data_IF_139421617901
#
_entry.id   IF_139421617901
#
_cell.length_a   1.000
_cell.length_b   1.000
_cell.length_c   1.000
_cell.angle_alpha   90.00
_cell.angle_beta   90.00
_cell.angle_gamma   90.00
#
_symmetry.space_group_name_H-M   'P 1'
#
loop_
_entity.id
_entity.type
_entity.pdbx_description
1 polymer ?
#
# COMPACT_ATOMS: atom_id res chain seq x y z
N UNK A 1 -8.33 5.14 -1.32
CA UNK A 1 -7.00 3.75 -2.21
C UNK A 1 -7.12 2.48 -1.55
N UNK A 2 -6.60 1.94 -2.63
CA UNK A 2 -7.21 0.08 -1.90
C UNK A 2 -5.45 -0.22 -2.32
N UNK A 3 -5.10 -0.94 -1.53
CA UNK A 3 -3.55 -1.14 -1.44
C UNK A 3 -3.24 -2.61 -0.85
N UNK A 4 -2.29 -3.42 -1.65
CA UNK A 4 -1.70 -4.47 -1.36
C UNK A 4 0.15 -4.40 -0.80
N UNK A 5 0.10 -4.92 -0.13
CA UNK A 5 1.51 -5.30 0.66
C UNK A 5 2.62 -6.23 -0.44
N UNK A 6 3.51 -5.68 -1.45
CA UNK A 6 4.55 -6.36 -1.58
C UNK A 6 4.75 -7.75 -0.44
N UNK A 7 5.08 -8.86 -0.26
CA UNK A 7 5.52 -9.72 -0.24
C UNK A 7 6.91 -10.08 -0.32
N UNK A 8 7.91 -9.35 0.71
CA UNK A 8 9.44 -9.56 -0.20
C UNK A 8 10.27 -10.72 0.40
N UNK A 9 9.41 -11.98 -0.25
CA UNK A 9 9.52 -13.33 -0.05
C UNK A 9 10.15 -13.88 -1.76
N UNK A 10 10.61 -12.88 -2.73
CA UNK A 10 11.17 -13.45 -4.03
C UNK A 10 9.77 -13.58 -5.08
N UNK A 11 8.73 -13.27 -4.64
CA UNK A 11 7.86 -12.78 -5.55
C UNK A 11 7.72 -12.18 -6.84
N UNK A 12 7.13 -11.75 -7.51
CA UNK A 12 7.62 -10.63 -8.75
C UNK A 12 7.29 -9.65 -8.29
N UNK A 13 7.36 -8.28 -9.00
CA UNK A 13 6.54 -6.97 -8.51
C UNK A 13 5.29 -7.05 -9.21
N UNK A 14 5.17 -7.49 -10.67
CA UNK A 14 4.14 -7.55 -11.32
C UNK A 14 3.19 -8.58 -10.90
N UNK A 15 3.75 -9.22 -10.20
CA UNK A 15 2.42 -10.35 -9.81
C UNK A 15 1.42 -9.93 -8.29
N UNK A 16 2.10 -8.82 -7.66
CA UNK A 16 1.40 -8.12 -6.93
C UNK A 16 0.51 -7.18 -7.09
N UNK A 17 0.89 -6.04 -8.34
CA UNK A 17 0.15 -5.54 -9.32
C UNK A 17 -0.77 -6.32 -10.17
N UNK A 18 -0.79 -7.56 -10.32
CA UNK A 18 -1.68 -8.14 -11.22
C UNK A 18 -2.74 -9.40 -10.29
N UNK A 19 -2.11 -9.01 -8.88
CA UNK A 19 -3.40 -9.64 -7.95
C UNK A 19 -4.28 -7.96 -7.36
N UNK A 20 -3.64 -6.74 -7.37
CA UNK A 20 -4.51 -6.15 -6.75
C UNK A 20 -5.13 -5.50 -7.51
N UNK A 21 -5.16 -5.68 -9.27
CA UNK A 21 -5.61 -5.41 -10.61
C UNK A 21 -6.78 -5.82 -10.67
N UNK A 22 -6.68 -7.39 -10.81
CA UNK A 22 -7.66 -8.84 -10.72
C UNK A 22 -8.52 -8.30 -9.52
N UNK A 23 -8.14 -7.68 -8.36
CA UNK A 23 -9.37 -7.59 -7.27
C UNK A 23 -10.34 -6.17 -7.79
N UNK A 24 -9.69 -5.61 -8.19
CA UNK A 24 -10.27 -4.26 -8.80
C UNK A 24 -11.08 -4.58 -9.71
N UNK A 25 -11.22 -5.46 -10.69
CA UNK A 25 -11.39 -5.24 -12.19
C UNK A 25 -13.13 -6.80 -11.98
N UNK A 26 -12.42 -7.59 -11.32
CA UNK A 26 -13.56 -8.11 -10.63
C UNK A 26 -14.77 -7.26 -9.72
N UNK A 27 -14.21 -6.50 -9.25
CA UNK A 27 -15.49 -5.80 -8.70
C UNK A 27 -16.43 -4.71 -9.19
N UNK A 28 -15.69 -4.86 -10.76
CA UNK A 28 -16.18 -2.70 -11.32
C UNK A 28 -16.07 -1.75 -10.72
N UNK A 29 -14.71 -1.38 -10.01
CA UNK A 29 -14.51 -0.37 -9.13
C UNK A 29 -13.58 0.24 -9.81
N UNK A 30 -12.70 0.10 -10.95
CA UNK A 30 -11.81 0.49 -11.45
C UNK A 30 -12.28 1.28 -12.98
N UNK A 31 -12.04 2.49 -12.39
CA UNK A 31 -11.98 3.42 -13.80
C UNK A 31 -11.14 3.76 -14.71
N UNK A 32 -11.46 5.17 -15.64
CA UNK A 32 -10.42 5.40 -16.38
C UNK A 32 -9.60 6.95 -15.37
N UNK A 33 -10.06 6.89 -14.36
CA UNK A 33 -9.61 7.74 -13.50
C UNK A 33 -8.82 6.90 -12.17
N UNK A 34 -8.64 6.09 -12.29
CA UNK A 34 -7.65 5.31 -11.50
C UNK A 34 -6.66 5.19 -11.63
N UNK A 35 -5.83 5.68 -10.40
CA UNK A 35 -4.10 6.05 -10.34
C UNK A 35 -3.36 4.67 -9.86
N UNK A 36 -2.40 4.50 -10.39
CA UNK A 36 -1.48 3.43 -9.87
C UNK A 36 -0.82 4.35 -8.86
N UNK A 37 -0.44 3.79 -7.73
CA UNK A 37 1.03 4.26 -6.43
C UNK A 37 1.87 3.07 -6.35
N UNK A 38 2.83 3.05 -6.17
CA UNK A 38 3.94 2.32 -5.77
C UNK A 38 4.60 3.25 -4.50
N UNK A 39 4.30 2.85 -3.20
CA UNK A 39 4.81 3.69 -2.14
C UNK A 39 5.72 2.55 -1.68
N UNK A 40 7.11 2.94 -1.98
CA UNK A 40 8.49 2.87 -1.76
C UNK A 40 9.29 2.66 -0.65
N UNK A 41 9.57 1.87 0.56
CA UNK A 41 9.95 2.12 1.41
C UNK A 41 11.62 1.89 2.29
N UNK A 42 11.97 1.29 0.95
CA UNK A 42 13.89 1.70 0.65
C UNK A 42 14.01 2.32 -0.63
N UNK A 43 15.30 3.05 0.06
CA UNK A 43 16.21 3.31 -1.01
C UNK A 43 16.06 2.26 -2.51
N UNK A 44 15.58 3.07 -3.90
CA UNK A 44 16.29 2.37 -4.91
C UNK A 44 17.59 2.48 -5.27
N UNK A 45 18.44 3.19 -4.82
CA UNK A 45 19.59 3.37 -5.08
C UNK A 45 20.77 2.49 -4.16
N UNK A 46 20.20 2.16 -2.90
CA UNK A 46 20.89 1.32 -2.15
C UNK A 46 20.33 -0.19 -1.82
N UNK A 47 19.36 -0.57 -2.74
CA UNK A 47 18.41 -1.80 -2.42
C UNK A 47 17.94 -2.33 -3.46
N UNK A 48 18.82 -3.82 -3.49
CA UNK A 48 18.03 -4.12 -4.98
C UNK A 48 16.57 -4.73 -4.89
N UNK A 49 16.52 -4.30 -6.63
CA UNK A 49 15.04 -4.76 -7.04
C UNK A 49 14.12 -5.46 -6.49
N UNK A 50 14.59 -6.64 -6.29
CA UNK A 50 14.22 -8.37 -5.78
C UNK A 50 13.93 -8.23 -4.53
N UNK A 51 14.70 -7.07 -3.42
CA UNK A 51 14.28 -7.27 -2.45
C UNK A 51 13.92 -5.82 -1.78
N UNK A 52 13.18 -4.86 -2.34
CA UNK A 52 12.21 -3.64 -2.00
C UNK A 52 11.19 -3.77 -2.15
N UNK A 53 11.04 -3.70 -0.87
CA UNK A 53 9.07 -3.59 0.34
C UNK A 53 8.67 -2.25 -0.44
N UNK A 54 7.78 -2.64 -0.57
CA UNK A 54 6.43 -1.27 -1.47
C UNK A 54 5.11 -1.86 -0.88
N UNK A 55 4.19 -0.75 -1.48
CA UNK A 55 2.47 -1.54 -1.17
C UNK A 55 2.62 -0.86 -2.74
N UNK A 56 1.67 -1.84 -3.24
CA UNK A 56 0.94 -1.56 -4.76
C UNK A 56 -0.15 -0.64 -4.42
N UNK A 57 -0.71 0.62 -4.94
CA UNK A 57 -1.96 0.69 -4.42
C UNK A 57 -2.84 1.59 -5.60
N UNK A 58 -4.13 1.20 -5.83
CA UNK A 58 -4.82 2.17 -6.68
C UNK A 58 -5.22 3.27 -5.99
N UNK A 59 -5.69 4.27 -6.58
CA UNK A 59 -6.67 5.06 -6.47
C UNK A 59 -7.35 5.29 -7.14
N UNK A 60 -8.73 4.89 -6.31
CA UNK A 60 -10.05 5.23 -6.87
C UNK A 60 -11.26 6.06 -6.67
N UNK A 61 -12.00 6.50 -7.03
CA UNK A 61 -13.27 7.36 -6.88
C UNK A 61 -13.84 6.94 -5.27
N UNK A 62 -13.95 7.88 -4.55
CA UNK A 62 -15.18 7.55 -3.39
C UNK A 62 -16.36 6.50 -3.15
N UNK A 63 -17.27 7.01 -4.50
CA UNK A 63 -18.56 6.53 -4.33
C UNK A 63 -17.90 5.28 -4.87
N UNK A 64 -17.04 4.74 -5.41
CA UNK A 64 -16.49 3.03 -5.94
C UNK A 64 -16.25 2.64 -5.04
N UNK A 65 -15.91 2.74 -3.97
CA UNK A 65 -15.30 2.45 -2.35
C UNK A 65 -16.52 2.44 -1.42
N UNK A 66 -17.35 3.32 -1.56
CA UNK A 66 -18.28 3.09 -0.36
C UNK A 66 -19.13 1.69 -0.18
N UNK A 67 -18.93 0.48 -1.12
CA UNK A 67 -19.77 -0.67 -0.21
C UNK A 67 -18.48 -1.55 0.13
N UNK A 68 -16.88 -1.51 -0.02
CA UNK A 68 -15.87 -1.79 0.03
C UNK A 68 -15.40 -1.95 2.01
N UNK A 69 -15.99 -0.78 2.69
CA UNK A 69 -15.42 -0.29 3.97
C UNK A 69 -16.02 -1.67 5.03
N UNK A 70 -17.14 -1.97 4.44
CA UNK A 70 -17.32 -3.47 4.83
C UNK A 70 -16.51 -4.83 4.89
N UNK A 71 -15.56 -4.84 4.40
CA UNK A 71 -14.13 -5.59 4.06
C UNK A 71 -13.42 -5.42 5.25
N UNK A 72 -13.57 -6.35 6.36
CA UNK A 72 -12.38 -6.69 7.54
C UNK A 72 -11.33 -7.20 6.83
N UNK A 73 -10.22 -6.47 7.15
CA UNK A 73 -8.91 -6.68 6.54
C UNK A 73 -8.21 -8.02 7.05
N UNK A 74 -8.53 -8.45 8.42
CA UNK A 74 -8.62 -9.88 8.94
C UNK A 74 -9.09 -10.90 8.03
N UNK A 75 -10.29 -10.62 7.06
CA UNK A 75 -11.21 -11.86 6.39
C UNK A 75 -10.60 -12.12 5.15
N UNK A 76 -10.03 -10.81 4.70
CA UNK A 76 -9.71 -11.16 2.76
C UNK A 76 -7.79 -11.50 3.10
N UNK A 77 -8.38 -13.02 2.87
CA UNK A 77 -6.84 -13.81 2.79
C UNK A 77 -5.74 -13.26 2.01
N UNK A 78 -6.07 -12.26 0.99
CA UNK A 78 -5.73 -11.47 -0.21
C UNK A 78 -4.24 -10.54 0.63
N UNK A 79 -5.07 -10.03 1.82
CA UNK A 79 -3.85 -8.66 2.37
C UNK A 79 -4.52 -7.59 2.15
N UNK A 80 -5.53 -7.39 1.33
CA UNK A 80 -5.86 -5.60 1.03
C UNK A 80 -6.60 -5.54 1.80
N UNK A 81 -6.01 -3.84 1.94
CA UNK A 81 -6.61 -2.78 2.59
C UNK A 81 -6.94 -1.77 2.30
N UNK A 82 -7.71 -1.22 2.18
CA UNK A 82 -8.80 -0.13 2.03
C UNK A 82 -8.03 0.96 3.04
N UNK A 83 -7.54 2.20 2.21
CA UNK A 83 -7.00 3.26 3.03
C UNK A 83 -7.45 4.50 2.59
N UNK A 84 -8.20 5.67 2.99
CA UNK A 84 -7.93 6.67 2.60
C UNK A 84 -7.13 7.72 2.44
N UNK A 85 -6.95 8.25 1.49
CA UNK A 85 -5.83 8.79 0.92
C UNK A 85 -5.61 9.92 1.88
N UNK A 86 -4.32 9.93 2.72
CA UNK A 86 -3.63 10.79 3.96
C UNK A 86 -4.08 12.26 3.05
N UNK A 87 -4.61 13.09 3.45
CA UNK A 87 -4.43 13.98 3.12
C UNK A 87 -3.55 15.39 3.86
N UNK A 88 -2.93 15.17 4.39
CA UNK A 88 -2.77 15.97 5.43
C UNK A 88 -1.21 16.31 5.90
N UNK A 89 -0.24 15.52 5.27
CA UNK A 89 1.46 15.73 5.32
C UNK A 89 2.00 16.39 4.20
N UNK A 90 2.44 17.55 4.12
CA UNK A 90 3.12 18.10 2.83
C UNK A 90 3.59 17.26 2.11
N UNK A 91 3.62 16.62 1.20
CA UNK A 91 4.25 15.78 -0.33
C UNK A 91 4.51 17.09 -1.18
N UNK A 92 5.62 16.67 -1.47
CA UNK A 92 6.96 17.42 -2.25
C UNK A 92 6.11 16.70 -3.63
N UNK A 93 6.45 17.29 -4.61
CA UNK A 93 6.11 16.61 -6.16
C UNK A 93 7.55 16.80 -6.59
N UNK A 94 8.36 15.80 -7.07
CA UNK A 94 9.57 15.58 -8.38
C UNK A 94 8.92 15.35 -9.19
N UNK A 95 9.63 15.91 -10.59
CA UNK A 95 8.87 16.08 -11.71
C UNK A 95 8.89 14.44 -12.25
N UNK A 96 8.10 14.03 -12.88
CA UNK A 96 8.12 12.97 -13.98
C UNK A 96 8.53 13.66 -15.33
N UNK A 97 8.67 12.51 -16.45
CA UNK A 97 8.97 12.98 -17.72
C UNK A 97 8.51 14.76 -17.68
N UNK A 98 9.43 15.11 -18.43
CA UNK A 98 9.43 16.86 -18.23
C UNK A 98 8.12 17.74 -19.09
N UNK A 99 7.19 16.28 -19.29
CA UNK A 99 5.70 17.39 -19.99
C UNK A 99 4.71 16.79 -18.49
N UNK A 100 4.96 15.75 -18.15
CA UNK A 100 3.89 15.60 -16.99
C UNK A 100 3.59 16.60 -15.87
N UNK A 101 2.14 17.08 -15.94
CA UNK A 101 1.56 18.03 -14.87
C UNK A 101 1.05 17.43 -13.79
N UNK A 102 1.26 17.78 -12.65
CA UNK A 102 0.94 17.30 -11.29
C UNK A 102 -0.24 16.47 -10.91
N UNK A 103 -0.34 15.16 -11.50
CA UNK A 103 -1.97 13.75 -11.36
C UNK A 103 -3.02 14.29 -11.15
N UNK A 104 -2.86 14.95 -9.63
CA UNK A 104 -3.99 15.24 -9.08
C UNK A 104 -3.68 16.58 -8.27
N UNK A 105 -4.77 17.27 -8.36
CA UNK A 105 -4.58 19.13 -7.92
C UNK A 105 -4.88 18.42 -6.24
N UNK A 106 -3.91 18.06 -6.04
CA UNK A 106 -3.40 18.43 -4.37
C UNK A 106 -3.37 19.28 -3.67
N UNK A 107 -4.46 19.92 -2.78
CA UNK A 107 -4.61 21.34 -2.55
C UNK A 107 -2.91 21.86 -1.79
N UNK A 108 -2.19 20.67 -1.51
CA UNK A 108 -0.40 20.98 -0.83
C UNK A 108 0.56 20.34 -1.72
N UNK A 109 0.49 20.44 -2.66
CA UNK A 109 1.92 20.17 -3.49
C UNK A 109 2.76 21.09 -4.07
N UNK A 110 4.10 21.32 -3.33
CA UNK A 110 4.94 22.57 -3.42
C UNK A 110 6.02 21.74 -4.29
N UNK A 111 6.27 22.50 -5.30
CA UNK A 111 7.25 21.70 -6.51
C UNK A 111 8.30 21.63 -5.08
N UNK A 112 9.39 20.61 -5.73
CA UNK A 112 10.04 20.32 -4.26
C UNK A 112 11.86 21.16 -4.52
N UNK A 113 11.56 21.99 -5.23
CA UNK A 113 13.43 22.30 -5.62
C UNK A 113 14.46 22.15 -4.67
N UNK A 114 13.71 22.69 -3.51
CA UNK A 114 14.58 23.07 -2.23
C UNK A 114 14.59 22.95 -1.00
N UNK A 115 13.36 22.17 -0.70
CA UNK A 115 13.10 21.63 0.43
C UNK A 115 13.99 20.07 0.69
N UNK A 116 15.04 20.19 2.05
CA UNK A 116 14.99 18.78 2.03
C UNK A 116 14.02 17.76 2.90
N UNK A 117 14.13 16.68 2.19
CA UNK A 117 13.56 15.20 1.91
C UNK A 117 13.48 14.79 3.63
N UNK A 118 12.52 13.85 4.06
CA UNK A 118 12.51 13.27 5.68
C UNK A 118 13.56 11.61 4.59
N UNK A 119 14.83 11.67 5.71
CA UNK A 119 15.38 10.45 5.77
C UNK A 119 14.08 9.23 6.33
N UNK A 120 14.07 8.19 5.70
CA UNK A 120 13.46 6.69 6.31
C UNK A 120 11.92 7.39 6.20
N UNK A 121 11.47 8.14 5.42
CA UNK A 121 10.06 8.45 4.94
C UNK A 121 9.92 7.79 3.25
N UNK A 122 8.99 6.89 3.36
CA UNK A 122 8.52 6.43 1.87
C UNK A 122 8.38 7.18 0.43
N UNK A 123 9.21 6.88 -0.43
CA UNK A 123 9.07 7.61 -1.65
C UNK A 123 7.61 6.76 -1.99
N UNK A 124 6.83 7.77 -3.69
CA UNK A 124 5.58 7.35 -3.77
C UNK A 124 6.00 7.23 -5.53
N UNK A 125 6.03 6.57 -6.09
CA UNK A 125 5.59 6.39 -7.83
C UNK A 125 4.52 6.69 -8.09
N UNK A 126 3.95 7.40 -8.97
CA UNK A 126 2.63 7.60 -9.84
C UNK A 126 2.48 7.33 -11.18
N UNK A 127 1.53 6.35 -11.67
CA UNK A 127 1.52 6.21 -12.91
C UNK A 127 -0.05 6.61 -13.30
N UNK A 128 -0.37 6.42 -14.78
CA UNK A 128 -1.72 7.03 -15.01
C UNK A 128 -2.53 5.75 -15.12
N UNK A 129 -2.48 4.57 -14.32
CA UNK A 129 -3.05 3.51 -14.36
C UNK A 129 -2.31 2.34 -13.55
N UNK A 130 -2.87 1.15 -13.58
CA UNK A 130 -1.66 0.21 -12.84
C UNK A 130 -0.89 -0.22 -13.90
N UNK A 131 0.31 -0.41 -13.79
CA UNK A 131 1.85 -0.68 -14.14
C UNK A 131 1.55 -1.85 -15.21
N UNK A 132 0.70 -3.24 -14.53
CA UNK A 132 0.68 -4.33 -15.32
C UNK A 132 -0.48 -3.85 -16.48
N UNK A 133 -0.81 -3.20 -16.74
CA UNK A 133 -2.07 -2.90 -18.09
C UNK A 133 -1.03 -2.42 -18.93
N UNK A 134 -0.13 -1.65 -18.86
CA UNK A 134 0.93 -1.06 -19.52
C UNK A 134 1.87 -1.83 -20.29
N UNK A 135 2.16 -2.26 -21.63
CA UNK A 135 3.27 -3.19 -22.02
C UNK A 135 4.92 -2.85 -21.66
N UNK A 136 5.39 -3.52 -21.27
CA UNK A 136 7.05 -2.80 -21.54
C UNK A 136 7.17 -1.96 -19.76
N UNK A 137 7.83 -0.85 -20.04
CA UNK A 137 8.10 -0.17 -19.07
C UNK A 137 7.03 0.99 -18.37
N UNK A 138 6.37 0.50 -17.43
CA UNK A 138 5.08 1.82 -17.38
C UNK A 138 5.60 2.74 -16.90
N UNK A 139 5.30 3.73 -17.40
CA UNK A 139 5.78 5.17 -17.35
C UNK A 139 5.25 6.02 -15.85
N UNK A 140 6.52 6.33 -14.98
CA UNK A 140 6.08 7.03 -14.09
C UNK A 140 5.83 8.51 -14.44
N UNK A 141 4.46 8.90 -14.13
CA UNK A 141 3.92 10.07 -14.24
C UNK A 141 4.32 11.30 -13.34
N UNK A 142 5.23 10.83 -12.15
CA UNK A 142 5.10 11.81 -10.97
C UNK A 142 6.10 11.19 -9.78
N UNK A 143 6.70 11.60 -9.21
CA UNK A 143 7.22 11.22 -8.14
C UNK A 143 6.83 12.11 -6.59
N UNK A 144 6.43 11.68 -5.61
CA UNK A 144 6.03 12.46 -4.44
C UNK A 144 7.53 11.91 -3.29
N UNK A 145 7.00 12.49 -2.05
CA UNK A 145 8.13 12.45 -0.73
C UNK A 145 7.63 13.48 -0.19
N UNK A 146 8.04 12.94 1.07
CA UNK A 146 7.65 14.09 2.13
C UNK A 146 8.87 14.86 2.84
N UNK A 147 8.44 16.19 2.95
CA UNK A 147 9.47 17.30 3.22
C UNK A 147 9.47 17.03 4.44
N UNK A 148 10.96 17.19 5.10
CA UNK A 148 11.36 17.57 6.43
C UNK A 148 10.69 19.07 6.48
N UNK A 149 10.05 19.52 7.67
CA UNK A 149 9.47 20.38 8.20
C UNK A 149 10.72 21.51 8.42
N UNK A 150 10.86 21.82 8.10
CA UNK A 150 12.07 22.93 8.44
C UNK A 150 11.58 23.95 9.99
N UNK A 151 10.60 23.63 10.46
CA UNK A 151 9.78 24.02 11.74
C UNK A 151 11.04 23.29 12.78
N UNK A 152 11.68 24.08 13.13
CA UNK A 152 12.81 23.75 14.73
C UNK A 152 12.59 22.97 15.15
N UNK A 153 14.16 22.16 15.16
CA UNK A 153 14.54 21.69 16.52
C UNK A 153 13.57 22.18 17.98
N UNK A 154 13.03 21.11 18.13
CA UNK A 154 12.54 20.76 20.09
C UNK A 154 11.74 19.80 20.05
N UNK A 155 12.10 18.59 20.48
CA UNK A 155 10.90 17.63 21.12
C UNK A 155 11.26 16.32 20.27
N UNK A 156 12.17 15.09 20.68
CA UNK A 156 11.87 13.89 19.84
C UNK A 156 10.93 13.47 20.19
N UNK A 157 9.92 13.05 19.21
CA UNK A 157 9.32 12.28 19.14
C UNK A 157 9.69 10.54 18.89
N UNK A 158 10.49 10.01 19.85
CA UNK A 158 10.78 9.17 19.45
C UNK A 158 9.79 7.68 19.67
N UNK A 159 9.23 7.46 17.97
CA UNK A 159 8.69 6.11 17.18
C UNK A 159 9.33 5.01 18.63
N UNK A 160 8.23 4.43 18.93
CA UNK A 160 9.15 2.79 19.77
C UNK A 160 9.75 1.82 19.10
N UNK A 161 10.71 1.88 19.24
CA UNK A 161 11.37 0.46 18.76
C UNK A 161 10.26 -1.01 18.40
N UNK A 162 10.51 -1.23 16.98
CA UNK A 162 9.28 -2.25 16.87
C UNK A 162 10.03 -3.54 17.72
N UNK A 163 9.47 -3.89 18.84
CA UNK A 163 10.01 -5.24 19.49
C UNK A 163 9.50 -6.67 18.72
N UNK A 164 10.52 -7.53 18.83
CA UNK A 164 9.91 -8.86 17.83
C UNK A 164 9.06 -9.43 18.72
N UNK A 165 7.97 -9.98 18.00
CA UNK A 165 6.46 -10.71 18.53
C UNK A 165 7.37 -11.84 19.26
N UNK A 166 7.54 -11.67 20.67
CA UNK A 166 8.32 -12.97 21.41
C UNK A 166 6.82 -13.47 21.53
N UNK A 167 6.27 -14.81 21.41
CA UNK A 167 5.62 -16.22 22.13
C UNK A 167 4.88 -15.76 22.72
N UNK A 168 3.40 -16.34 21.67
CA UNK A 168 2.15 -16.69 22.27
C UNK A 168 2.33 -17.92 22.95
N UNK A 169 1.31 -17.83 24.16
CA UNK A 169 1.47 -19.21 25.07
C UNK A 169 0.68 -20.39 24.38
N UNK A 170 1.03 -21.65 23.34
CA UNK A 170 0.12 -22.47 23.37
C UNK A 170 -1.00 -22.90 24.18
N UNK A 171 -2.21 -22.26 24.57
CA UNK A 171 -3.24 -23.51 25.38
C UNK A 171 -3.65 -24.67 24.94
N UNK A 172 -3.57 -25.77 25.50
CA UNK A 172 -3.84 -26.66 25.56
C UNK A 172 -5.18 -27.29 25.34
N UNK A 173 -5.99 -27.90 24.60
CA UNK A 173 -6.52 -28.23 23.14
C UNK A 173 -7.46 -28.86 24.24
N UNK A 174 -8.51 -28.55 24.90
CA UNK A 174 -9.52 -29.40 25.94
C UNK A 174 -10.11 -30.87 24.65
N UNK A 175 -10.46 -31.72 25.60
CA UNK A 175 -10.67 -33.11 24.66
C UNK A 175 -12.27 -33.24 24.03
N UNK A 176 -12.75 -33.67 22.99
CA UNK A 176 -14.18 -33.65 22.87
C UNK A 176 -13.97 -35.29 22.75
N UNK A 177 -15.17 -35.46 24.33
CA UNK A 177 -15.43 -36.68 24.23
C UNK A 177 -17.04 -37.20 22.78
N UNK A 178 -16.34 -37.97 22.17
CA UNK A 178 -17.07 -38.87 21.62
C UNK A 178 -18.73 -39.59 22.15
N UNK A 179 -19.89 -38.78 21.93
CA UNK A 179 -21.31 -39.68 22.46
C UNK A 179 -21.34 -40.62 21.53
N UNK A 180 -21.43 -41.91 21.32
CA UNK A 180 -21.87 -43.17 20.39
C UNK A 180 -23.38 -43.46 21.48
N UNK A 181 -24.14 -43.36 20.68
CA UNK A 181 -25.53 -43.63 21.61
C UNK A 181 -26.71 -43.49 20.71
N UNK A 182 -26.78 -44.71 19.91
CA UNK A 182 -28.15 -45.11 19.08
C UNK A 182 -27.65 -46.96 18.62
N UNK A 183 -28.51 -47.69 19.28
CA UNK A 183 -29.97 -47.61 19.46
C UNK A 183 -30.59 -48.84 18.49
N UNK A 184 -30.61 -49.84 19.97
CA UNK A 184 -31.47 -51.09 18.98
C UNK A 184 -32.94 -50.74 19.12
N UNK A 185 -33.43 -51.48 18.19
CA UNK A 185 -34.72 -51.20 17.67
C UNK A 185 -35.16 -53.32 17.13
N UNK A 186 -36.39 -54.02 17.47
CA UNK A 186 -36.56 -55.27 18.16
C UNK A 186 -36.60 -55.74 16.88
#
# INVERSE_FOLDING_TARGET
MISLRHPSNGTPREATWLRLTAFLFNRGISDDRTVGIEVLYDDPESTAPDRRRFDACLSVPRDRVAGLSLLDPRRDSLGIRVLPVLSERLMLWRGGSAQAEPPVRHRHVTPAADLPLRANWPRYEVYRGSPVLTPGHPEVIGWYATAASSAGAVGGSHLPPRTPATGVPRRPYGAVRRASGRGQRP
#
